data_IF_882702187564
#
_entry.id   IF_882702187564
#
_cell.length_a   1.000
_cell.length_b   1.000
_cell.length_c   1.000
_cell.angle_alpha   90.00
_cell.angle_beta   90.00
_cell.angle_gamma   90.00
#
_symmetry.space_group_name_H-M   'P 1'
#
loop_
_entity.id
_entity.type
_entity.pdbx_description
1 polymer ?
#
# COMPACT_ATOMS: atom_id res chain seq x y z
N UNK A 1 20.95 -70.47 44.99
CA UNK A 1 21.23 -69.70 43.50
C UNK A 1 19.87 -68.87 43.49
N UNK A 2 19.84 -67.80 43.82
CA UNK A 2 19.04 -66.43 43.64
C UNK A 2 19.21 -65.74 42.07
N UNK A 3 17.49 -65.94 41.93
CA UNK A 3 16.97 -65.17 40.21
C UNK A 3 16.91 -64.10 40.35
N UNK A 4 17.51 -63.44 39.66
CA UNK A 4 17.55 -61.74 39.67
C UNK A 4 16.19 -61.49 38.49
N UNK A 5 15.23 -61.03 39.17
CA UNK A 5 14.11 -60.47 38.50
C UNK A 5 14.47 -58.80 37.93
N UNK A 6 14.81 -58.71 36.44
CA UNK A 6 14.52 -57.60 36.01
C UNK A 6 13.10 -56.76 35.58
N UNK A 7 12.72 -55.61 36.61
CA UNK A 7 11.82 -55.07 36.27
C UNK A 7 12.18 -53.76 35.26
N UNK A 8 11.29 -53.98 34.77
CA UNK A 8 11.49 -52.83 33.51
C UNK A 8 10.71 -51.68 33.83
N UNK A 9 11.49 -50.73 34.22
CA UNK A 9 10.59 -48.95 34.25
C UNK A 9 10.84 -48.78 32.57
N UNK A 10 9.08 -48.51 32.30
CA UNK A 10 8.69 -47.88 30.97
C UNK A 10 8.71 -46.44 31.51
N UNK A 11 9.87 -45.45 31.66
CA UNK A 11 9.63 -44.27 31.22
C UNK A 11 8.41 -43.40 30.16
N UNK A 12 7.03 -42.74 30.29
CA UNK A 12 6.31 -42.73 29.41
C UNK A 12 6.56 -40.77 29.85
N UNK A 13 7.40 -40.70 28.42
CA UNK A 13 8.14 -38.84 27.65
C UNK A 13 6.69 -38.58 27.47
N UNK A 14 6.11 -37.81 28.14
CA UNK A 14 4.87 -36.68 27.53
C UNK A 14 5.23 -35.76 27.47
N UNK A 15 5.23 -36.15 25.99
CA UNK A 15 5.68 -34.77 24.74
C UNK A 15 5.23 -33.41 24.68
N UNK A 16 5.23 -32.64 25.67
CA UNK A 16 4.31 -31.24 25.69
C UNK A 16 4.74 -30.57 24.29
N UNK A 17 3.62 -31.04 22.84
CA UNK A 17 3.66 -29.93 22.13
C UNK A 17 3.41 -29.06 22.56
N UNK A 18 4.32 -27.76 22.62
CA UNK A 18 4.36 -25.83 22.79
C UNK A 18 3.78 -25.64 21.38
N UNK A 19 2.88 -25.49 21.06
CA UNK A 19 2.35 -24.98 19.95
C UNK A 19 2.30 -23.26 19.99
N UNK A 20 3.95 -22.69 19.60
CA UNK A 20 4.15 -21.48 19.66
C UNK A 20 3.44 -20.96 18.30
N UNK A 21 2.16 -19.95 18.76
CA UNK A 21 1.58 -19.58 18.31
C UNK A 21 2.66 -18.19 17.44
N UNK A 22 3.01 -18.57 16.40
CA UNK A 22 2.95 -17.00 16.10
C UNK A 22 2.49 -16.03 15.83
N UNK A 23 2.29 -15.26 17.18
CA UNK A 23 1.47 -14.06 16.52
C UNK A 23 2.84 -13.04 16.31
N UNK A 24 2.91 -12.92 14.92
CA UNK A 24 3.34 -11.33 14.46
C UNK A 24 3.01 -10.47 15.10
N UNK A 25 3.47 -10.06 15.92
CA UNK A 25 3.40 -8.83 17.15
C UNK A 25 3.45 -7.53 15.99
N UNK A 26 2.47 -6.68 16.12
CA UNK A 26 3.01 -5.31 15.13
C UNK A 26 4.54 -4.95 14.87
N UNK A 27 5.18 -5.51 13.55
CA UNK A 27 6.50 -4.63 14.04
C UNK A 27 6.31 -2.84 13.41
N UNK A 28 7.30 -2.53 13.64
CA UNK A 28 7.82 -1.09 13.69
C UNK A 28 6.61 -0.84 12.01
N UNK A 29 6.03 0.89 11.99
CA UNK A 29 4.95 0.83 10.99
C UNK A 29 6.26 1.10 9.93
N UNK A 30 5.60 -0.01 8.61
CA UNK A 30 6.48 0.34 7.52
C UNK A 30 6.61 1.73 7.05
N UNK A 31 7.30 2.70 7.16
CA UNK A 31 7.54 4.18 6.52
C UNK A 31 8.12 4.18 5.34
N UNK A 32 8.67 2.78 4.56
CA UNK A 32 8.86 3.24 3.37
C UNK A 32 7.67 3.63 1.92
N UNK A 33 8.32 4.41 1.32
CA UNK A 33 7.74 4.85 -0.03
C UNK A 33 6.70 3.22 -0.81
N UNK A 34 6.15 3.20 -1.45
CA UNK A 34 5.19 2.17 -1.67
C UNK A 34 6.11 2.45 -3.14
N UNK A 35 7.03 1.34 -4.27
CA UNK A 35 6.87 1.50 -5.29
C UNK A 35 7.03 0.01 -6.61
N UNK A 36 6.88 0.37 -7.62
CA UNK A 36 6.59 -0.57 -8.64
C UNK A 36 7.96 -0.63 -9.70
N UNK A 37 8.67 -1.61 -10.41
CA UNK A 37 9.62 -1.41 -11.37
C UNK A 37 10.80 -1.52 -11.07
N UNK A 38 11.84 -1.62 -11.90
CA UNK A 38 13.22 -1.54 -11.57
C UNK A 38 13.37 -0.24 -10.87
N UNK A 39 14.46 -1.30 -9.66
CA UNK A 39 14.92 0.26 -8.89
C UNK A 39 16.26 0.68 -9.60
N UNK A 40 16.70 0.43 -10.90
CA UNK A 40 17.31 0.72 -11.18
C UNK A 40 17.48 1.36 -12.38
N UNK A 41 16.13 1.70 -12.89
CA UNK A 41 15.90 2.09 -13.92
C UNK A 41 15.98 3.56 -14.35
N UNK A 42 16.53 4.21 -14.93
CA UNK A 42 16.85 5.76 -15.47
C UNK A 42 15.87 6.53 -15.01
N UNK A 43 14.86 6.27 -15.64
CA UNK A 43 13.86 7.12 -15.15
C UNK A 43 13.18 6.78 -13.53
N UNK A 44 12.67 8.22 -12.95
CA UNK A 44 12.12 8.18 -11.72
C UNK A 44 10.95 8.65 -11.82
N UNK A 45 9.72 8.35 -11.22
CA UNK A 45 8.59 9.01 -11.57
C UNK A 45 7.97 8.77 -9.82
N UNK A 46 7.71 9.50 -9.22
CA UNK A 46 6.74 9.97 -8.21
C UNK A 46 5.45 10.99 -8.13
N UNK A 47 4.17 9.99 -8.03
CA UNK A 47 3.20 10.64 -7.72
C UNK A 47 2.56 11.04 -6.03
N UNK A 48 2.45 12.12 -5.81
CA UNK A 48 1.67 12.24 -4.57
C UNK A 48 0.05 12.11 -5.35
N UNK A 49 -0.84 11.27 -4.38
CA UNK A 49 -1.93 10.20 -4.85
C UNK A 49 -2.55 10.43 -3.60
N UNK A 50 -3.91 11.11 -3.74
CA UNK A 50 -5.15 10.35 -2.74
C UNK A 50 -6.23 9.54 -2.93
N UNK A 51 -6.51 8.55 -1.98
CA UNK A 51 -7.66 7.82 -2.06
C UNK A 51 -9.13 8.32 -2.24
N UNK A 52 -9.17 9.90 -1.75
CA UNK A 52 -10.36 10.50 -1.97
C UNK A 52 -10.16 11.21 -3.03
N UNK A 53 -9.18 11.12 -3.60
CA UNK A 53 -9.13 12.44 -5.07
C UNK A 53 -9.64 11.96 -6.28
N UNK A 54 -10.61 11.99 -6.78
CA UNK A 54 -11.47 11.83 -8.02
C UNK A 54 -10.36 12.28 -9.13
N UNK A 55 -9.24 13.12 -9.09
CA UNK A 55 -8.51 12.94 -10.40
C UNK A 55 -7.68 12.23 -10.43
N UNK A 56 -7.09 11.91 -9.02
CA UNK A 56 -6.13 10.26 -9.03
C UNK A 56 -6.90 9.14 -9.10
N UNK A 57 -8.29 9.07 -8.95
CA UNK A 57 -9.17 7.72 -9.45
C UNK A 57 -9.40 7.58 -10.68
N UNK A 58 -9.29 8.52 -11.76
CA UNK A 58 -9.60 8.90 -13.21
C UNK A 58 -8.08 8.37 -13.67
N UNK A 59 -6.51 8.75 -13.23
CA UNK A 59 -5.53 8.27 -13.08
C UNK A 59 -5.46 7.31 -13.53
N UNK A 60 -5.68 6.58 -12.33
CA UNK A 60 -5.56 5.26 -11.92
C UNK A 60 -6.16 4.30 -12.82
N UNK A 61 -7.21 4.39 -13.04
CA UNK A 61 -8.51 3.84 -13.79
C UNK A 61 -8.21 3.75 -15.20
N UNK A 62 -7.75 5.40 -15.98
CA UNK A 62 -7.69 5.09 -17.36
C UNK A 62 -6.67 5.05 -17.91
N UNK A 63 -5.73 5.99 -17.10
CA UNK A 63 -4.01 6.86 -17.63
C UNK A 63 -3.06 5.38 -17.35
N UNK A 64 -2.98 4.84 -16.00
CA UNK A 64 -1.78 4.79 -15.36
C UNK A 64 -1.76 3.13 -16.21
N UNK A 65 -2.93 2.34 -16.25
CA UNK A 65 -2.78 0.86 -16.98
C UNK A 65 -1.50 0.61 -17.92
N UNK A 66 -1.96 1.84 -18.86
CA UNK A 66 -1.44 1.78 -20.02
C UNK A 66 0.07 1.80 -19.83
N UNK A 67 0.23 3.53 -18.86
CA UNK A 67 1.42 3.63 -18.54
C UNK A 67 2.13 2.57 -18.13
N UNK A 68 1.46 1.82 -17.42
CA UNK A 68 2.25 0.61 -16.65
C UNK A 68 3.04 -0.35 -17.05
N UNK A 69 2.23 -0.64 -18.09
CA UNK A 69 2.48 -1.64 -18.98
C UNK A 69 3.80 -1.40 -20.05
N UNK A 70 3.87 0.22 -20.38
CA UNK A 70 4.43 0.38 -21.48
C UNK A 70 6.22 0.95 -20.48
N UNK A 71 5.83 1.16 -19.44
CA UNK A 71 7.27 1.47 -18.40
C UNK A 71 7.70 1.36 -17.81
N UNK A 72 7.06 0.68 -17.37
CA UNK A 72 7.05 0.12 -15.26
C UNK A 72 7.17 -1.07 -15.55
N UNK A 73 6.71 -1.91 -16.45
CA UNK A 73 6.29 -3.55 -16.44
C UNK A 73 7.72 -3.91 -17.39
N UNK A 74 8.59 -2.88 -17.92
CA UNK A 74 9.11 -2.93 -19.08
C UNK A 74 10.78 -2.82 -18.24
N UNK A 75 10.84 -1.72 -17.03
CA UNK A 75 12.00 -1.50 -16.62
C UNK A 75 12.40 -0.33 -16.78
N UNK A 76 11.91 0.28 -17.56
CA UNK A 76 12.18 1.58 -17.92
C UNK A 76 12.01 3.23 -17.06
N UNK A 77 11.20 2.89 -16.52
CA UNK A 77 10.66 3.41 -15.38
C UNK A 77 10.44 2.90 -13.79
N UNK A 78 10.95 3.40 -13.14
CA UNK A 78 11.07 2.68 -11.65
C UNK A 78 9.76 4.07 -11.06
N UNK A 79 8.83 3.47 -10.22
CA UNK A 79 7.74 4.22 -10.33
C UNK A 79 7.63 4.26 -8.42
N UNK A 80 7.29 5.20 -7.92
CA UNK A 80 6.63 6.08 -6.51
C UNK A 80 5.75 6.48 -6.14
N UNK A 81 4.88 5.23 -5.68
CA UNK A 81 3.50 5.95 -4.99
C UNK A 81 3.43 6.93 -3.14
N UNK A 82 3.69 7.82 -3.46
CA UNK A 82 3.63 8.62 -2.42
C UNK A 82 1.98 9.06 -1.62
N UNK A 83 1.45 8.56 -0.37
CA UNK A 83 0.00 8.99 0.39
C UNK A 83 0.31 9.95 0.52
N UNK A 84 -0.92 10.72 0.19
CA UNK A 84 -1.53 12.38 0.37
C UNK A 84 -2.87 12.02 0.95
N UNK A 85 -3.29 12.98 1.93
CA UNK A 85 -4.81 12.92 1.99
C UNK A 85 -5.81 14.23 1.90
N UNK A 86 -6.63 14.20 1.24
CA UNK A 86 -7.64 15.02 0.76
C UNK A 86 -9.27 14.76 1.35
N UNK A 87 -9.99 15.51 1.59
CA UNK A 87 -11.34 15.36 2.37
C UNK A 87 -12.02 13.85 1.50
N UNK A 88 -13.08 12.94 2.15
CA UNK A 88 -12.57 13.10 3.77
C UNK A 88 -11.54 11.90 4.49
N UNK A 89 -10.34 13.15 4.92
CA UNK A 89 -9.53 12.30 5.27
C UNK A 89 -9.16 10.90 6.09
N UNK A 90 -10.23 11.11 6.99
CA UNK A 90 -10.36 9.87 7.49
C UNK A 90 -10.72 8.66 6.59
N UNK A 91 -11.16 8.39 5.54
CA UNK A 91 -11.66 7.47 4.40
C UNK A 91 -10.03 7.81 3.93
N UNK A 92 -9.58 8.66 3.37
CA UNK A 92 -8.16 7.93 2.15
C UNK A 92 -6.76 7.82 3.63
N UNK A 93 -7.14 7.81 5.14
CA UNK A 93 -6.23 7.58 5.80
C UNK A 93 -6.44 5.95 6.17
N UNK A 94 -7.84 5.67 6.41
CA UNK A 94 -8.75 4.04 6.27
C UNK A 94 -7.98 3.38 5.36
N UNK A 95 -7.82 3.68 4.08
CA UNK A 95 -7.80 3.06 2.69
C UNK A 95 -6.12 2.85 2.75
N UNK A 96 -5.38 3.87 3.01
CA UNK A 96 -3.80 3.47 2.96
C UNK A 96 -3.67 2.50 3.72
N UNK A 97 -4.15 3.03 5.57
CA UNK A 97 -3.52 2.10 6.31
C UNK A 97 -4.02 0.39 6.22
N UNK A 98 -5.20 -0.09 5.11
CA UNK A 98 -5.88 -1.33 4.90
C UNK A 98 -5.20 -1.49 3.78
N UNK A 99 -4.64 -0.82 3.05
CA UNK A 99 -3.60 -1.09 1.99
C UNK A 99 -2.02 -1.82 2.48
N UNK A 100 -1.68 -0.94 3.59
CA UNK A 100 -0.48 -1.38 3.79
C UNK A 100 -0.38 -2.80 5.11
N UNK A 101 -1.33 -2.70 5.74
CA UNK A 101 -1.80 -4.14 6.49
C UNK A 101 -1.82 -5.17 5.69
N UNK A 102 -2.32 -4.93 4.73
CA UNK A 102 -2.65 -6.09 3.37
C UNK A 102 -1.16 -6.98 2.84
N UNK A 103 -0.42 -6.00 3.83
CA UNK A 103 1.45 -6.08 2.83
C UNK A 103 1.64 -5.43 1.69
N UNK A 104 3.12 -5.89 1.55
CA UNK A 104 3.74 -4.43 0.34
C UNK A 104 3.43 -5.07 -0.75
N UNK A 105 3.33 -6.77 -0.85
CA UNK A 105 2.73 -7.66 -2.43
C UNK A 105 1.59 -7.07 -2.62
N UNK A 106 0.65 -6.86 -1.75
CA UNK A 106 -0.94 -6.53 -2.21
C UNK A 106 -1.19 -4.99 -2.03
N UNK A 107 -0.08 -3.86 -1.35
CA UNK A 107 -0.80 -2.75 -1.41
C UNK A 107 -1.09 -1.97 -2.67
N UNK A 108 -0.48 -2.40 -4.31
CA UNK A 108 -1.26 -1.87 -4.92
C UNK A 108 -2.39 -2.50 -5.83
N UNK A 109 -2.74 -3.28 -5.38
CA UNK A 109 -3.57 -4.41 -6.04
C UNK A 109 -4.87 -3.47 -4.92
N UNK A 110 -4.35 -3.55 -3.72
CA UNK A 110 -5.83 -2.48 -2.73
C UNK A 110 -6.04 -1.40 -3.09
N UNK A 111 -5.29 -0.60 -3.39
CA UNK A 111 -4.72 0.92 -3.88
C UNK A 111 -6.27 1.08 -5.10
N UNK A 112 -5.88 0.09 -6.01
CA UNK A 112 -6.51 -0.19 -7.13
C UNK A 112 -8.10 -0.40 -7.20
N UNK A 113 -8.12 -1.37 -6.33
CA UNK A 113 -9.30 -1.70 -5.82
C UNK A 113 -10.08 0.03 -5.59
N UNK A 114 -9.61 -0.05 -4.98
CA UNK A 114 -10.17 1.30 -3.73
C UNK A 114 -10.42 2.93 -5.23
N UNK A 115 -9.44 2.46 -5.77
CA UNK A 115 -9.65 4.10 -6.54
C UNK A 115 -10.95 3.51 -7.58
N UNK A 116 -11.19 2.30 -7.94
CA UNK A 116 -12.38 1.59 -8.82
C UNK A 116 -13.34 1.94 -8.05
N UNK A 117 -13.43 1.56 -6.66
CA UNK A 117 -14.64 1.61 -5.80
C UNK A 117 -15.00 3.01 -5.50
N UNK A 118 -14.56 4.13 -5.61
CA UNK A 118 -14.63 5.63 -5.29
C UNK A 118 -15.68 5.67 -5.37
N UNK A 119 -16.59 6.08 -6.80
CA UNK A 119 -17.44 6.15 -7.45
C UNK A 119 -18.92 5.52 -6.69
N UNK A 120 -18.68 4.12 -5.71
CA UNK A 120 -19.80 3.65 -5.11
C UNK A 120 -19.28 4.22 -3.95
N UNK A 121 -18.09 4.12 -3.10
CA UNK A 121 -18.41 4.90 -1.84
C UNK A 121 -18.82 6.11 -2.22
N UNK A 122 -18.43 7.05 -2.65
CA UNK A 122 -19.11 8.65 -2.74
C UNK A 122 -21.18 8.83 -3.36
N UNK A 123 -21.21 7.95 -3.83
CA UNK A 123 -22.41 7.49 -4.21
C UNK A 123 -23.72 6.53 -3.05
N UNK A 124 -22.78 5.55 -2.04
CA UNK A 124 -23.77 5.07 -1.67
C UNK A 124 -23.49 5.76 0.08
N UNK A 125 -22.41 6.43 0.29
CA UNK A 125 -21.89 6.92 1.80
C UNK A 125 -21.37 5.68 2.59
N UNK A 126 -21.32 4.03 2.23
CA UNK A 126 -20.86 3.80 2.77
C UNK A 126 -19.26 3.31 2.46
N UNK A 127 -18.45 3.83 2.90
CA UNK A 127 -16.97 3.82 3.04
C UNK A 127 -16.24 2.92 3.56
N UNK A 128 -17.30 2.39 5.08
CA UNK A 128 -16.67 1.62 5.58
C UNK A 128 -16.88 -0.11 5.32
N UNK A 129 -18.03 -0.20 4.82
CA UNK A 129 -18.35 -1.22 4.29
C UNK A 129 -17.56 -1.78 2.88
N UNK A 130 -17.15 -1.09 1.95
CA UNK A 130 -16.75 -1.00 1.05
C UNK A 130 -15.15 -1.46 1.27
N UNK A 131 -14.70 -0.39 1.77
CA UNK A 131 -13.53 -0.71 2.72
C UNK A 131 -12.74 -2.03 3.50
N UNK A 132 -14.16 -2.43 4.17
CA UNK A 132 -14.18 -4.22 4.58
C UNK A 132 -14.17 -4.76 3.11
N UNK A 133 -15.17 -4.86 2.59
CA UNK A 133 -15.32 -5.73 1.63
C UNK A 133 -13.80 -6.26 0.81
N UNK A 134 -13.31 -4.71 0.51
CA UNK A 134 -11.52 -4.93 -0.19
C UNK A 134 -10.44 -5.42 0.74
N UNK A 135 -10.82 -4.99 1.83
CA UNK A 135 -9.45 -6.10 2.66
C UNK A 135 -9.64 -7.59 3.10
N UNK A 136 -11.42 -7.88 3.12
CA UNK A 136 -11.49 -9.23 2.92
C UNK A 136 -11.24 -9.69 1.59
N UNK A 137 -10.91 -9.42 0.42
CA UNK A 137 -10.68 -9.84 -0.63
C UNK A 137 -9.10 -9.51 -0.82
N UNK A 138 -8.48 -8.52 -0.09
CA UNK A 138 -7.29 -9.29 -0.10
C UNK A 138 -6.48 -9.97 1.17
N UNK A 139 -7.60 -10.56 1.59
CA UNK A 139 -7.40 -11.66 2.50
C UNK A 139 -7.13 -11.36 4.28
N UNK A 140 -7.66 -9.95 4.47
CA UNK A 140 -7.90 -9.43 5.74
C UNK A 140 -9.34 -9.89 6.25
N UNK A 141 -9.12 -10.58 7.36
CA UNK A 141 -10.83 -10.66 8.72
C UNK A 141 -11.11 -9.00 8.52
N UNK A 142 -12.20 -8.86 9.26
CA UNK A 142 -13.11 -7.70 9.85
C UNK A 142 -12.38 -7.27 11.00
N UNK A 143 -11.55 -8.23 11.93
CA UNK A 143 -11.00 -7.99 12.96
C UNK A 143 -9.26 -7.50 12.74
N UNK A 144 -8.90 -7.88 11.80
CA UNK A 144 -7.53 -7.01 11.30
C UNK A 144 -7.77 -6.07 10.82
N UNK A 145 -8.77 -5.65 9.83
CA UNK A 145 -9.28 -4.83 9.29
C UNK A 145 -9.61 -3.59 10.18
N UNK A 146 -10.21 -3.95 10.94
CA UNK A 146 -10.53 -3.18 12.23
C UNK A 146 -9.48 -2.41 13.09
N UNK A 147 -8.36 -3.20 13.30
CA UNK A 147 -7.56 -3.13 14.29
C UNK A 147 -6.27 -2.53 13.25
N UNK A 148 -5.68 -2.64 11.60
CA UNK A 148 -5.82 -1.62 10.97
C UNK A 148 -5.72 -0.36 10.79
N UNK A 149 -7.25 -0.16 10.66
CA UNK A 149 -7.71 1.29 10.70
C UNK A 149 -7.33 2.30 11.94
N UNK A 150 -7.37 1.30 13.01
CA UNK A 150 -7.32 2.04 14.26
C UNK A 150 -6.39 1.92 15.24
N UNK A 151 -4.89 1.80 14.22
CA UNK A 151 -3.40 1.59 14.33
C UNK A 151 -2.70 2.96 14.37
N UNK A 152 -3.00 3.69 15.77
CA UNK A 152 -2.57 5.14 15.92
C UNK A 152 -0.80 5.24 15.05
N UNK A 153 -0.17 3.97 15.91
CA UNK A 153 0.78 4.37 15.29
C UNK A 153 1.54 4.02 13.94
N UNK A 154 0.93 3.00 13.00
CA UNK A 154 0.30 3.31 11.74
C UNK A 154 -0.20 4.78 11.02
N UNK A 155 -1.15 5.63 11.93
CA UNK A 155 -1.55 6.73 11.50
C UNK A 155 -0.72 8.07 11.34
N UNK A 156 -0.18 7.71 12.67
CA UNK A 156 1.44 8.67 12.88
C UNK A 156 2.12 8.49 12.07
N UNK A 157 2.83 7.74 11.37
CA UNK A 157 3.39 7.40 10.18
C UNK A 157 3.13 7.85 8.72
N UNK A 158 1.90 7.71 8.50
CA UNK A 158 0.98 8.41 7.63
C UNK A 158 0.84 9.87 7.22
N UNK A 159 0.61 10.26 8.72
CA UNK A 159 0.58 11.78 9.05
C UNK A 159 2.18 12.48 8.64
N UNK A 160 3.16 11.83 9.20
CA UNK A 160 4.52 12.23 8.82
C UNK A 160 5.16 12.51 7.71
N UNK A 161 4.72 11.07 6.81
CA UNK A 161 4.78 11.01 5.37
C UNK A 161 3.79 11.86 4.90
N UNK A 162 2.99 12.36 4.87
CA UNK A 162 1.87 13.55 4.32
C UNK A 162 2.59 14.78 4.46
N UNK A 163 3.05 14.73 5.62
CA UNK A 163 3.60 16.31 6.30
C UNK A 163 4.94 16.43 5.37
N UNK A 164 5.62 15.33 5.55
CA UNK A 164 6.56 15.97 4.82
C UNK A 164 6.50 15.78 3.13
N UNK A 165 5.56 15.44 2.59
CA UNK A 165 5.34 15.69 1.09
C UNK A 165 4.77 17.29 0.93
N UNK A 166 4.36 18.05 1.90
CA UNK A 166 3.77 18.85 2.20
C UNK A 166 4.44 20.21 2.42
N UNK A 167 5.74 19.92 3.37
CA UNK A 167 6.64 20.96 3.86
C UNK A 167 7.71 21.08 2.99
N UNK A 168 8.19 19.46 2.76
CA UNK A 168 9.44 19.51 2.32
C UNK A 168 9.33 19.31 0.72
N UNK A 169 8.48 18.01 -0.28
CA UNK A 169 8.03 18.17 -1.17
C UNK A 169 7.49 19.26 -1.99
N UNK A 170 6.61 20.53 -1.32
CA UNK A 170 6.17 21.45 -1.65
C UNK A 170 4.92 20.92 -2.45
N UNK A 171 4.07 19.63 -2.24
CA UNK A 171 3.10 19.47 -2.80
C UNK A 171 1.37 20.05 -2.15
N UNK A 172 0.71 20.68 -2.99
CA UNK A 172 -0.20 21.41 -2.68
C UNK A 172 -1.89 21.26 -3.23
N UNK A 173 -1.45 19.95 -4.46
CA UNK A 173 -2.71 19.23 -4.24
C UNK A 173 -2.50 17.59 -5.48
N UNK A 174 -3.22 16.84 -5.48
CA UNK A 174 -3.61 15.67 -6.26
C UNK A 174 -3.84 15.37 -7.89
N UNK A 175 -3.41 14.93 -8.39
CA UNK A 175 -2.66 13.94 -8.54
C UNK A 175 -1.26 15.32 -8.31
N UNK A 176 0.22 14.76 -8.43
CA UNK A 176 0.99 16.07 -8.25
C UNK A 176 2.13 14.49 -8.89
N UNK A 177 3.13 14.75 -10.15
CA UNK A 177 3.55 14.01 -10.49
C UNK A 177 5.06 14.79 -11.02
N UNK A 178 6.13 13.83 -10.05
CA UNK A 178 7.38 14.50 -10.60
C UNK A 178 8.15 13.42 -11.25
N UNK A 179 9.04 13.93 -12.01
CA UNK A 179 9.86 12.70 -13.21
C UNK A 179 11.66 13.29 -12.90
N UNK A 180 12.09 12.31 -12.36
CA UNK A 180 14.00 12.83 -12.29
C UNK A 180 14.13 13.73 -11.49
N UNK A 181 12.96 14.11 -10.18
CA UNK A 181 13.31 15.39 -9.32
C UNK A 181 12.66 16.47 -9.71
N UNK A 182 11.48 16.59 -11.00
CA UNK A 182 11.29 17.55 -11.59
C UNK A 182 9.81 17.85 -11.76
N UNK A 183 8.90 18.15 -10.68
CA UNK A 183 7.55 18.04 -11.07
C UNK A 183 7.25 18.72 -12.54
N UNK A 184 6.35 17.96 -13.37
CA UNK A 184 5.75 17.83 -14.43
C UNK A 184 4.46 18.22 -14.80
N UNK A 185 3.73 17.88 -13.58
CA UNK A 185 2.36 18.12 -13.84
C UNK A 185 1.58 18.05 -12.21
N UNK A 186 0.19 18.96 -12.02
CA UNK A 186 -0.60 18.67 -11.21
C UNK A 186 -1.65 18.87 -11.63
N UNK A 187 -2.59 18.09 -11.51
CA UNK A 187 -4.13 16.97 -12.07
C UNK A 187 -3.91 16.30 -13.00
N UNK A 188 -5.03 16.68 -13.91
CA UNK A 188 -5.14 15.60 -14.98
C UNK A 188 -3.71 15.66 -15.72
N UNK A 189 -3.51 14.27 -16.11
CA UNK A 189 -2.53 14.00 -17.33
C UNK A 189 -2.67 12.88 -17.93
N UNK A 190 -2.14 13.08 -19.49
CA UNK A 190 -2.70 12.31 -20.32
C UNK A 190 -1.45 11.30 -20.54
N UNK A 191 -1.81 10.21 -20.98
CA UNK A 191 -0.79 9.13 -21.33
C UNK A 191 0.39 9.82 -22.23
N UNK A 192 -0.05 10.67 -23.32
CA UNK A 192 0.51 11.30 -24.01
C UNK A 192 1.88 12.35 -23.43
N UNK A 193 1.33 13.28 -22.76
CA UNK A 193 2.29 14.26 -22.17
C UNK A 193 3.54 13.03 -20.89
N UNK A 194 2.66 12.25 -20.48
CA UNK A 194 3.77 11.35 -19.58
C UNK A 194 4.86 10.16 -20.51
N UNK A 195 4.70 10.29 -21.83
CA UNK A 195 4.96 9.81 -23.16
C UNK A 195 6.16 10.81 -23.26
N UNK A 196 5.89 12.16 -23.54
CA UNK A 196 6.90 13.35 -23.64
C UNK A 196 8.16 13.34 -22.51
N UNK A 197 7.22 13.54 -21.14
CA UNK A 197 8.25 13.42 -20.00
C UNK A 197 9.06 12.35 -20.06
N UNK A 198 8.45 11.15 -20.49
CA UNK A 198 9.68 9.79 -20.06
C UNK A 198 10.91 10.06 -21.34
N UNK A 199 10.28 10.57 -22.31
CA UNK A 199 11.68 10.28 -23.43
C UNK A 199 12.46 11.93 -23.23
N UNK A 200 12.00 12.85 -22.73
CA UNK A 200 12.52 13.90 -21.67
C UNK A 200 13.80 13.39 -20.84
N UNK A 201 13.26 13.08 -19.78
CA UNK A 201 14.08 12.39 -18.30
C UNK A 201 14.85 11.04 -18.95
N UNK A 202 14.95 10.55 -20.30
CA UNK A 202 15.81 9.40 -20.77
C UNK A 202 16.94 9.74 -21.43
N UNK A 203 17.05 11.00 -21.71
CA UNK A 203 18.38 12.02 -22.22
C UNK A 203 19.40 12.06 -21.32
#
# INVERSE_FOLDING_TARGET
>A
MPNFNRRLLVAAVLGALALAGCSKGAGAPDTADMTLGDPNAKVKMTEYASLTCSHCGTFNNEVFPAFKAKYIDTGKVHYTFKEFLTPPNEVAAAGFLTARCAGKDKYFNVTDAIFHAQQEMFTTGDMRGILLRIAQSAGLTEEQFNACITDEAALKALNERVEKSIKVDKVTATPTFVMNGKKIKEGDISLAELDAAVAEASK
#
